data_IF_772755447668
#
_entry.id   IF_772755447668
#
_cell.length_a   1.000
_cell.length_b   1.000
_cell.length_c   1.000
_cell.angle_alpha   90.00
_cell.angle_beta   90.00
_cell.angle_gamma   90.00
#
_symmetry.space_group_name_H-M   'P 1'
#
loop_
_entity.id
_entity.type
_entity.pdbx_description
1 polymer ?
#
# COMPACT_ATOMS: atom_id res chain seq x y z
N UNK A 1 -19.48 -13.86 -13.59
CA UNK A 1 -19.04 -13.80 -12.00
C UNK A 1 -18.00 -14.56 -11.68
N UNK A 2 -17.58 -13.53 -10.19
CA UNK A 2 -16.36 -14.01 -10.17
C UNK A 2 -16.47 -15.26 -9.22
N UNK A 3 -15.46 -16.27 -9.41
CA UNK A 3 -15.07 -18.01 -9.07
C UNK A 3 -14.63 -17.66 -7.40
N UNK A 4 -14.91 -17.54 -6.56
CA UNK A 4 -14.36 -18.10 -5.42
C UNK A 4 -14.07 -19.25 -5.13
N UNK A 5 -12.54 -19.37 -4.47
CA UNK A 5 -12.47 -20.82 -4.18
C UNK A 5 -11.75 -21.03 -3.00
N UNK A 6 -12.21 -21.59 -2.48
CA UNK A 6 -11.84 -21.76 -0.96
C UNK A 6 -10.55 -23.38 -0.86
N UNK A 7 -9.86 -22.55 -0.32
CA UNK A 7 -8.84 -23.78 -0.02
C UNK A 7 -8.40 -24.01 1.82
N UNK A 8 -8.23 -25.02 2.25
CA UNK A 8 -7.80 -25.45 3.53
C UNK A 8 -6.35 -26.09 3.21
N UNK A 9 -5.37 -25.54 3.71
CA UNK A 9 -4.51 -25.92 3.89
C UNK A 9 -3.57 -26.19 5.04
N UNK A 10 -2.88 -26.79 5.49
CA UNK A 10 -1.99 -27.32 7.08
C UNK A 10 -0.78 -27.04 6.29
N UNK A 11 0.18 -25.76 7.29
CA UNK A 11 1.23 -25.75 7.26
C UNK A 11 2.03 -25.35 8.80
N UNK A 12 2.80 -24.78 9.48
CA UNK A 12 3.52 -24.78 10.04
C UNK A 12 3.67 -23.62 10.84
N UNK A 13 3.09 -22.48 9.99
CA UNK A 13 2.95 -21.20 10.78
C UNK A 13 1.99 -20.73 9.63
N UNK A 14 0.73 -20.23 10.10
CA UNK A 14 0.00 -19.00 9.11
C UNK A 14 0.70 -17.98 7.74
N UNK A 15 1.45 -17.37 8.30
CA UNK A 15 2.47 -16.85 7.03
C UNK A 15 3.36 -17.80 5.97
N UNK A 16 3.52 -18.87 6.66
CA UNK A 16 4.05 -20.20 5.65
C UNK A 16 3.45 -20.57 4.54
N UNK A 17 1.99 -20.73 5.33
CA UNK A 17 0.68 -21.51 4.31
C UNK A 17 0.33 -20.56 3.41
N UNK A 18 0.35 -19.50 3.36
CA UNK A 18 0.06 -17.82 2.73
C UNK A 18 0.43 -18.37 1.65
N UNK A 19 2.20 -17.94 1.81
CA UNK A 19 3.68 -17.82 0.85
C UNK A 19 3.40 -18.92 -0.15
N UNK A 20 3.22 -20.29 0.70
CA UNK A 20 3.35 -21.70 -0.15
C UNK A 20 2.17 -22.00 -0.90
N UNK A 21 0.99 -21.01 -0.97
CA UNK A 21 -0.02 -21.21 -1.32
C UNK A 21 -0.23 -20.09 -2.53
N UNK A 22 0.95 -19.10 -2.18
CA UNK A 22 1.16 -18.11 -3.97
C UNK A 22 1.79 -19.23 -4.78
N UNK A 23 2.89 -19.66 -4.22
CA UNK A 23 3.48 -20.27 -5.31
C UNK A 23 3.17 -21.24 -6.04
N UNK A 24 1.69 -21.65 -5.91
CA UNK A 24 0.76 -22.93 -6.52
C UNK A 24 -0.16 -21.99 -7.75
N UNK A 25 -0.41 -20.58 -7.89
CA UNK A 25 -0.97 -20.09 -8.57
C UNK A 25 -0.62 -18.84 -9.00
N UNK A 26 -1.09 -18.13 -9.94
CA UNK A 26 -1.24 -16.59 -10.64
C UNK A 26 -1.63 -15.86 -9.50
N UNK A 27 -1.21 -15.64 -8.60
CA UNK A 27 -1.77 -14.29 -7.38
C UNK A 27 -0.84 -12.82 -7.60
N UNK A 28 -1.64 -11.96 -8.04
CA UNK A 28 -1.34 -10.58 -8.00
C UNK A 28 -0.95 -9.86 -6.66
N UNK A 29 -2.08 -10.30 -5.72
CA UNK A 29 -2.18 -9.61 -4.47
C UNK A 29 -2.63 -10.91 -3.43
N UNK A 30 -1.99 -10.47 -2.17
CA UNK A 30 -2.52 -10.89 -0.85
C UNK A 30 -3.16 -10.03 -0.25
N UNK A 31 -4.55 -10.02 -0.47
CA UNK A 31 -4.85 -9.66 0.94
C UNK A 31 -5.42 -9.95 1.95
N UNK A 32 -5.20 -9.93 3.66
CA UNK A 32 -5.32 -10.38 4.73
C UNK A 32 -5.79 -9.04 5.88
N UNK A 33 -7.03 -9.26 6.28
CA UNK A 33 -7.39 -8.28 7.18
C UNK A 33 -6.93 -8.03 8.77
N UNK A 34 -6.90 -7.34 9.31
CA UNK A 34 -6.84 -7.13 10.61
C UNK A 34 -8.20 -7.16 11.90
N UNK A 35 -9.14 -8.00 11.67
CA UNK A 35 -10.40 -7.88 12.72
C UNK A 35 -10.22 -7.22 14.14
N UNK A 36 -10.08 -6.56 14.25
CA UNK A 36 -10.39 -6.13 15.42
C UNK A 36 -11.58 -6.68 16.06
N UNK A 37 -12.66 -6.79 16.00
CA UNK A 37 -14.00 -7.30 15.65
C UNK A 37 -14.06 -8.30 16.19
N UNK A 38 -13.33 -9.08 15.71
CA UNK A 38 -14.15 -10.87 16.55
C UNK A 38 -13.49 -10.79 17.79
N UNK A 39 -14.56 -10.53 18.93
CA UNK A 39 -15.00 -10.97 20.45
C UNK A 39 -15.06 -12.38 20.26
N UNK A 40 -14.24 -13.35 20.12
CA UNK A 40 -14.52 -14.32 20.45
C UNK A 40 -12.96 -14.95 21.26
N UNK A 41 -13.05 -16.36 21.96
CA UNK A 41 -11.91 -17.21 22.78
C UNK A 41 -10.96 -17.46 21.52
N UNK A 42 -11.31 -17.15 20.12
CA UNK A 42 -10.14 -17.40 19.16
C UNK A 42 -9.39 -15.96 19.32
N UNK A 43 -8.05 -15.81 19.82
CA UNK A 43 -7.37 -14.52 20.36
C UNK A 43 -7.53 -13.74 18.51
N UNK A 44 -7.23 -12.70 18.37
CA UNK A 44 -7.24 -11.66 17.03
C UNK A 44 -6.28 -12.59 16.40
N UNK A 45 -6.35 -12.63 14.98
CA UNK A 45 -5.37 -13.59 13.93
C UNK A 45 -4.64 -12.41 13.13
N UNK A 46 -4.79 -11.12 14.27
CA UNK A 46 -3.47 -10.08 14.02
C UNK A 46 -2.39 -10.62 15.05
N UNK A 47 -1.55 -11.28 14.21
CA UNK A 47 -0.51 -11.09 14.77
C UNK A 47 0.42 -10.62 14.10
N UNK A 48 1.11 -8.97 14.47
CA UNK A 48 2.23 -8.28 13.89
C UNK A 48 3.30 -9.19 13.51
N UNK A 49 3.71 -10.36 13.39
CA UNK A 49 4.61 -10.56 12.79
C UNK A 49 4.20 -11.71 11.70
N UNK A 50 3.00 -12.26 11.93
CA UNK A 50 2.33 -12.67 10.59
C UNK A 50 2.47 -11.78 8.99
N UNK A 51 1.83 -10.68 9.90
CA UNK A 51 1.68 -9.35 8.65
C UNK A 51 2.99 -8.93 8.05
N UNK A 52 4.23 -8.96 9.27
CA UNK A 52 5.32 -8.54 8.96
C UNK A 52 6.07 -9.61 7.78
N UNK A 53 6.20 -10.68 8.41
CA UNK A 53 6.48 -11.84 7.76
C UNK A 53 6.10 -11.75 5.93
N UNK A 54 4.70 -12.14 5.60
CA UNK A 54 4.07 -11.92 4.47
C UNK A 54 4.67 -10.51 4.21
N UNK A 55 4.37 -9.11 4.03
CA UNK A 55 4.92 -8.26 3.64
C UNK A 55 6.27 -7.86 3.45
N UNK A 56 7.29 -8.97 4.06
CA UNK A 56 8.64 -8.82 3.82
C UNK A 56 8.68 -9.95 2.68
N UNK A 57 7.92 -11.18 2.39
CA UNK A 57 8.49 -12.30 2.00
C UNK A 57 7.46 -12.65 0.70
N UNK A 58 6.06 -11.87 0.43
CA UNK A 58 5.68 -11.78 -0.50
C UNK A 58 6.03 -11.60 -1.67
N UNK A 59 6.06 -12.43 -2.79
CA UNK A 59 6.72 -11.74 -4.27
C UNK A 59 5.45 -10.98 -5.23
N UNK A 60 4.41 -10.81 -4.68
CA UNK A 60 3.35 -9.95 -4.99
C UNK A 60 2.73 -8.31 -4.44
N UNK A 61 1.94 -7.78 -4.67
CA UNK A 61 1.67 -7.06 -3.67
C UNK A 61 0.50 -7.30 -2.71
N UNK A 62 0.67 -6.53 -1.71
CA UNK A 62 0.10 -7.30 -0.24
C UNK A 62 -0.82 -5.91 0.64
N UNK A 63 -2.08 -6.30 0.56
CA UNK A 63 -2.81 -5.05 1.00
C UNK A 63 -3.27 -5.76 2.80
N UNK A 64 -2.70 -4.74 3.71
CA UNK A 64 -3.68 -5.12 4.93
C UNK A 64 -4.90 -4.04 5.37
N UNK A 65 -5.90 -5.02 5.22
CA UNK A 65 -7.14 -4.34 5.49
C UNK A 65 -7.30 -4.20 7.06
N UNK A 66 -7.20 -3.03 7.11
CA UNK A 66 -8.16 -2.32 8.59
C UNK A 66 -9.33 -1.87 8.29
N UNK A 67 -9.79 -1.13 9.87
CA UNK A 67 -10.81 -0.39 9.93
C UNK A 67 -11.33 -0.04 8.34
N UNK A 68 -12.36 -0.11 8.43
CA UNK A 68 -12.84 0.40 6.80
C UNK A 68 -14.12 1.26 6.66
N UNK A 69 -13.55 2.97 7.30
CA UNK A 69 -14.65 3.71 6.37
C UNK A 69 -14.46 4.06 5.43
N UNK A 70 -15.65 3.55 4.70
CA UNK A 70 -15.69 3.51 2.87
C UNK A 70 -15.78 5.27 2.28
N UNK A 71 -15.13 5.62 1.86
CA UNK A 71 -15.54 6.94 0.78
C UNK A 71 -14.37 7.83 0.97
N UNK A 72 -13.20 7.76 1.44
CA UNK A 72 -12.72 8.62 2.17
C UNK A 72 -11.26 8.93 0.89
N UNK A 73 -11.21 7.35 0.37
CA UNK A 73 -10.46 7.33 -0.95
C UNK A 73 -9.06 7.46 -1.19
N UNK A 74 -8.18 6.60 -2.01
CA UNK A 74 -6.77 6.08 -1.68
C UNK A 74 -5.67 7.36 -1.75
N UNK A 75 -5.01 7.55 -0.76
CA UNK A 75 -3.98 8.02 -0.69
C UNK A 75 -2.58 7.33 -0.91
N UNK A 76 -2.11 7.89 -2.53
CA UNK A 76 -0.69 7.23 -3.31
C UNK A 76 0.40 7.88 -3.01
N UNK A 77 1.47 7.41 -2.73
CA UNK A 77 2.76 7.79 -1.97
C UNK A 77 3.75 7.43 -3.14
N UNK A 78 3.83 8.69 -3.44
CA UNK A 78 4.92 8.90 -5.00
C UNK A 78 6.72 9.30 -4.35
N UNK A 79 7.41 8.77 -5.25
CA UNK A 79 8.83 9.57 -5.04
C UNK A 79 9.51 9.47 -6.24
N UNK A 80 8.44 9.53 -7.49
CA UNK A 80 8.97 9.76 -8.81
C UNK A 80 9.58 8.80 -9.42
N UNK A 81 9.75 7.72 -8.78
CA UNK A 81 10.61 6.34 -9.27
C UNK A 81 9.37 5.78 -10.27
N UNK A 82 10.41 5.11 -11.44
CA UNK A 82 9.59 4.27 -12.23
C UNK A 82 8.37 3.29 -11.58
N UNK A 83 8.91 2.74 -10.64
CA UNK A 83 7.99 1.32 -9.91
C UNK A 83 6.96 2.26 -8.87
N UNK A 84 7.30 3.95 -8.46
CA UNK A 84 6.12 4.69 -8.10
C UNK A 84 5.31 5.12 -8.76
N UNK A 85 5.49 5.11 -10.23
CA UNK A 85 4.68 5.34 -11.23
C UNK A 85 3.88 4.14 -11.60
N UNK A 86 4.50 3.17 -12.18
CA UNK A 86 3.65 2.11 -12.22
C UNK A 86 2.61 1.63 -11.21
N UNK A 87 3.25 1.84 -10.01
CA UNK A 87 1.90 1.51 -8.90
C UNK A 87 0.67 2.79 -8.58
N UNK A 88 1.37 3.88 -9.44
CA UNK A 88 -0.21 4.98 -9.87
C UNK A 88 -0.53 4.69 -10.92
N UNK A 89 -0.43 4.29 -11.83
CA UNK A 89 -1.15 3.62 -12.62
C UNK A 89 -1.85 2.75 -12.77
N UNK A 90 -1.71 1.14 -11.66
CA UNK A 90 -2.37 -0.05 -11.20
C UNK A 90 -3.55 0.41 -10.30
N UNK A 91 -2.89 1.62 -9.43
CA UNK A 91 -4.03 1.77 -8.34
C UNK A 91 -4.83 3.24 -8.84
N UNK A 92 -4.72 4.25 -10.06
CA UNK A 92 -5.44 4.67 -10.50
C UNK A 92 -6.43 3.69 -11.31
N UNK A 93 -6.10 2.15 -12.17
CA UNK A 93 -6.99 1.31 -12.36
C UNK A 93 -7.99 0.82 -11.56
N UNK A 94 -7.75 0.49 -10.04
CA UNK A 94 -8.22 0.15 -9.26
C UNK A 94 -9.16 0.93 -8.73
N UNK A 95 -8.85 2.40 -8.80
CA UNK A 95 -10.02 3.49 -8.23
C UNK A 95 -11.24 3.50 -8.73
N UNK A 96 -10.52 3.86 -10.58
CA UNK A 96 -11.74 4.08 -11.19
C UNK A 96 -12.66 3.13 -11.14
N UNK A 97 -12.38 1.37 -11.32
CA UNK A 97 -13.94 0.04 -10.33
C UNK A 97 -14.37 0.60 -9.58
N UNK A 98 -14.24 1.11 -8.39
CA UNK A 98 -14.68 1.88 -7.45
C UNK A 98 -15.53 3.03 -7.17
N UNK A 99 -14.89 3.49 -8.03
CA UNK A 99 -15.61 4.97 -8.47
C UNK A 99 -15.03 6.22 -6.76
N UNK A 100 -13.66 5.58 -6.42
CA UNK A 100 -12.72 5.77 -5.40
C UNK A 100 -12.05 6.92 -5.21
N UNK A 101 -11.90 8.36 -4.69
CA UNK A 101 -11.37 9.73 -4.75
C UNK A 101 -9.74 9.24 -4.46
N UNK A 102 -8.95 9.82 -5.79
CA UNK A 102 -7.37 9.65 -5.51
C UNK A 102 -6.83 10.87 -5.18
N UNK A 103 -6.18 10.73 -4.47
CA UNK A 103 -5.24 11.94 -3.70
C UNK A 103 -3.31 11.20 -4.19
N UNK A 104 -2.66 12.65 -3.67
CA UNK A 104 -1.44 12.13 -4.30
C UNK A 104 -0.43 12.67 -3.31
N UNK A 105 0.71 11.55 -2.10
CA UNK A 105 1.53 12.81 -1.21
C UNK A 105 3.33 12.34 -2.06
N UNK A 106 3.86 13.64 -2.28
CA UNK A 106 5.29 13.15 -2.20
C UNK A 106 6.08 14.03 -0.90
N UNK A 107 7.05 13.18 0.07
CA UNK A 107 7.72 13.87 0.86
C UNK A 107 8.89 14.27 0.63
N UNK A 108 9.38 15.46 0.35
CA UNK A 108 11.32 16.13 0.80
C UNK A 108 11.71 15.44 2.34
N UNK A 109 12.95 15.21 1.71
CA UNK A 109 13.49 15.06 3.38
C UNK A 109 13.32 16.49 4.05
N UNK A 110 14.25 17.46 3.11
CA UNK A 110 14.72 18.98 3.38
C UNK A 110 13.92 20.08 2.70
N UNK A 111 14.09 20.88 2.72
CA UNK A 111 13.67 22.08 1.97
C UNK A 111 14.20 22.18 0.44
N UNK A 112 15.36 21.70 0.56
CA UNK A 112 15.79 21.49 -0.90
C UNK A 112 15.51 20.50 -1.97
N UNK A 113 15.24 19.59 -1.42
CA UNK A 113 14.42 18.70 -2.16
C UNK A 113 12.79 18.66 -2.37
N UNK A 114 12.26 19.91 -1.80
CA UNK A 114 10.54 20.19 -1.91
C UNK A 114 10.26 20.13 -3.40
N UNK A 115 11.11 20.94 -4.19
CA UNK A 115 10.41 20.83 -5.76
C UNK A 115 10.89 19.78 -6.53
N UNK A 116 11.48 19.15 -5.89
CA UNK A 116 11.76 17.98 -6.54
C UNK A 116 10.09 16.63 -6.44
N UNK A 117 9.88 16.97 -4.94
CA UNK A 117 8.98 16.23 -4.73
C UNK A 117 7.46 16.78 -4.90
N UNK A 118 7.70 18.47 -5.69
CA UNK A 118 6.51 18.93 -6.30
C UNK A 118 6.31 18.18 -7.91
N UNK A 119 7.59 18.21 -8.23
CA UNK A 119 7.55 17.66 -9.52
C UNK A 119 7.40 16.16 -9.48
N UNK A 120 6.78 15.37 -8.79
CA UNK A 120 6.96 13.70 -8.50
C UNK A 120 5.63 13.67 -8.59
N UNK A 121 4.61 14.72 -7.84
CA UNK A 121 3.05 14.71 -7.90
C UNK A 121 2.95 15.06 -9.05
N UNK A 122 3.29 16.34 -9.71
CA UNK A 122 3.19 16.93 -10.81
C UNK A 122 2.87 15.72 -11.82
N UNK A 123 3.98 14.77 -11.96
CA UNK A 123 4.12 13.34 -12.86
C UNK A 123 3.24 12.42 -12.78
N UNK A 124 2.82 12.01 -11.47
CA UNK A 124 2.18 10.96 -10.99
C UNK A 124 0.78 11.85 -11.49
N UNK A 125 -0.04 13.02 -11.18
CA UNK A 125 -0.87 13.89 -11.49
C UNK A 125 -1.01 13.69 -13.15
N UNK A 126 0.29 13.65 -14.03
CA UNK A 126 -0.15 13.53 -15.40
C UNK A 126 -0.73 12.16 -15.99
N UNK A 127 -0.13 11.29 -15.01
CA UNK A 127 -0.15 9.98 -15.72
C UNK A 127 -1.51 9.44 -15.56
N UNK A 128 -2.56 10.14 -14.36
CA UNK A 128 -3.64 9.68 -13.81
C UNK A 128 -4.61 10.50 -15.07
N UNK A 129 -4.29 11.91 -15.42
CA UNK A 129 -5.02 12.45 -16.63
C UNK A 129 -5.11 11.77 -17.65
N UNK A 130 -3.33 11.38 -17.94
CA UNK A 130 -3.85 10.27 -19.11
C UNK A 130 -4.48 9.10 -19.38
N UNK A 131 -5.23 9.30 -18.35
CA UNK A 131 -5.98 7.68 -17.55
C UNK A 131 -7.27 8.06 -17.39
N UNK A 132 -7.73 9.36 -17.67
CA UNK A 132 -9.14 10.45 -17.24
C UNK A 132 -9.68 10.13 -15.89
N UNK A 133 -8.27 9.81 -15.06
CA UNK A 133 -8.67 9.95 -13.45
C UNK A 133 -8.36 11.48 -12.84
N UNK A 134 -9.02 11.67 -12.44
CA UNK A 134 -9.19 13.40 -11.61
C UNK A 134 -8.60 12.76 -10.14
N UNK A 135 -7.59 13.76 -10.01
CA UNK A 135 -6.75 14.12 -8.97
C UNK A 135 -7.84 14.79 -8.13
N UNK A 136 -8.07 14.45 -6.99
CA UNK A 136 -9.04 14.87 -5.60
C UNK A 136 -7.78 16.36 -5.15
N UNK A 137 -7.08 15.64 -4.67
CA UNK A 137 -5.62 16.66 -3.96
C UNK A 137 -4.35 16.00 -4.39
N UNK A 138 -3.31 17.14 -4.02
CA UNK A 138 -1.98 17.04 -4.45
C UNK A 138 -1.31 17.58 -2.85
N UNK A 139 -0.52 16.96 -2.52
CA UNK A 139 -0.03 16.88 -0.90
C UNK A 139 1.65 17.20 -1.41
N UNK A 140 2.46 18.50 -0.86
CA UNK A 140 3.60 18.08 -0.69
C UNK A 140 4.04 18.31 0.80
N UNK A 141 5.45 17.48 1.25
CA UNK A 141 5.20 17.74 2.67
C UNK A 141 6.74 17.71 2.68
N UNK A 142 7.85 18.49 3.72
CA UNK A 142 8.85 18.45 3.97
C UNK A 142 9.39 17.32 5.31
N UNK A 143 10.14 16.35 5.57
CA UNK A 143 9.91 16.11 6.61
C UNK A 143 10.37 14.32 6.64
N UNK A 144 10.06 13.79 7.74
CA UNK A 144 10.49 11.98 7.52
C UNK A 144 9.18 11.71 6.81
N UNK A 145 9.69 10.90 5.85
CA UNK A 145 8.31 10.45 4.94
C UNK A 145 6.93 9.50 5.72
N UNK A 146 7.98 8.48 6.29
CA UNK A 146 6.56 7.95 7.68
C UNK A 146 6.05 8.36 8.74
N UNK A 147 6.65 9.91 9.03
CA UNK A 147 5.84 10.45 9.70
C UNK A 147 4.48 11.20 9.20
N UNK A 148 4.71 11.98 7.73
CA UNK A 148 3.86 12.58 7.04
C UNK A 148 3.12 12.37 6.26
N UNK A 149 3.38 10.96 5.87
CA UNK A 149 2.22 9.61 5.25
C UNK A 149 1.20 9.42 6.51
N UNK A 150 1.83 9.10 7.57
CA UNK A 150 0.88 8.63 9.04
C UNK A 150 0.28 9.91 9.27
N UNK A 151 0.63 10.96 9.36
CA UNK A 151 -0.25 12.24 9.69
C UNK A 151 -1.28 12.59 8.69
N UNK A 152 -0.98 12.73 7.63
CA UNK A 152 -2.07 12.11 6.35
C UNK A 152 -2.82 11.33 5.93
N UNK A 153 -2.60 9.97 6.82
CA UNK A 153 -3.72 9.20 6.99
C UNK A 153 -5.13 9.17 7.15
N UNK A 154 -5.43 9.71 8.05
CA UNK A 154 -6.86 9.61 8.95
C UNK A 154 -7.72 9.87 7.77
N UNK A 155 -7.66 11.18 7.02
CA UNK A 155 -8.29 11.65 5.61
C UNK A 155 -8.55 10.59 4.47
N UNK A 156 -7.96 9.54 4.54
CA UNK A 156 -8.44 8.03 3.66
C UNK A 156 -8.60 7.29 3.74
N UNK A 157 -9.33 6.19 2.83
CA UNK A 157 -9.54 4.47 3.54
C UNK A 157 -8.27 3.41 3.28
N UNK A 158 -7.40 4.25 1.91
CA UNK A 158 -6.09 3.21 2.43
C UNK A 158 -5.05 4.13 1.71
N UNK A 159 -3.83 3.98 2.21
CA UNK A 159 -2.82 4.56 2.22
C UNK A 159 -2.12 3.39 0.94
N UNK A 160 -1.27 3.63 0.23
CA UNK A 160 -0.57 3.29 -0.85
C UNK A 160 0.65 3.12 -1.21
N UNK A 161 2.09 2.50 -1.29
CA UNK A 161 2.88 3.05 -1.23
C UNK A 161 3.74 2.09 -1.89
N UNK A 162 5.17 2.17 -2.72
CA UNK A 162 6.02 1.24 -3.29
C UNK A 162 6.76 0.66 -2.42
N UNK A 163 7.09 -0.77 -2.65
CA UNK A 163 8.26 -1.24 -1.99
C UNK A 163 9.65 -0.83 -1.95
N UNK A 164 10.17 -0.34 -3.37
CA UNK A 164 11.27 0.44 -3.24
C UNK A 164 11.01 1.83 -3.95
N UNK A 165 11.73 2.84 -3.30
CA UNK A 165 12.40 3.79 -3.70
C UNK A 165 13.67 4.32 -4.90
N UNK A 166 13.63 4.99 -4.99
CA UNK A 166 15.10 5.69 -6.02
C UNK A 166 16.08 4.87 -5.71
N UNK A 167 17.08 3.99 -4.67
CA UNK A 167 17.95 4.02 -4.42
C UNK A 167 17.59 2.40 -5.05
N UNK A 168 17.76 1.93 -6.20
CA UNK A 168 17.65 0.74 -6.58
C UNK A 168 18.33 -0.79 -6.12
N UNK A 169 19.24 -0.43 -4.85
CA UNK A 169 20.15 -1.52 -4.29
C UNK A 169 19.68 -2.89 -3.57
N UNK A 170 18.26 -2.71 -3.37
CA UNK A 170 17.64 -3.97 -2.61
C UNK A 170 16.44 -4.47 -3.27
N UNK A 171 16.46 -5.39 -4.31
CA UNK A 171 15.42 -6.05 -4.72
C UNK A 171 15.03 -7.07 -3.68
N UNK A 172 15.86 -7.25 -2.66
CA UNK A 172 14.86 -8.21 -1.49
C UNK A 172 14.83 -7.42 0.35
N UNK A 173 14.54 -6.02 0.01
CA UNK A 173 14.35 -5.58 1.30
C UNK A 173 13.31 -4.85 0.69
N UNK A 174 11.83 -4.72 1.77
CA UNK A 174 10.57 -4.03 1.94
C UNK A 174 11.41 -2.51 2.06
N UNK A 175 11.09 -1.44 1.47
CA UNK A 175 11.95 -0.15 1.65
C UNK A 175 11.04 0.27 3.27
N UNK A 176 12.00 0.89 4.13
CA UNK A 176 12.06 0.69 5.29
C UNK A 176 10.58 2.21 5.77
N UNK A 177 10.52 2.80 4.52
CA UNK A 177 9.18 3.77 4.27
C UNK A 177 7.74 2.88 4.18
N UNK A 178 7.57 2.00 3.26
CA UNK A 178 6.28 0.71 3.56
C UNK A 178 6.38 0.21 4.31
N UNK A 179 7.33 -0.18 5.02
CA UNK A 179 7.09 -1.30 6.14
C UNK A 179 6.73 -0.05 7.57
N UNK A 180 7.54 1.18 7.65
CA UNK A 180 7.09 1.51 8.83
C UNK A 180 5.43 2.16 8.85
N UNK A 181 5.17 2.85 7.52
CA UNK A 181 3.84 2.96 7.22
C UNK A 181 2.75 1.69 7.56
N UNK A 182 2.92 0.59 7.32
CA UNK A 182 2.84 -0.16 7.12
C UNK A 182 2.13 -0.76 8.84
N UNK A 183 3.27 -1.00 9.65
CA UNK A 183 3.19 -0.92 11.05
C UNK A 183 2.91 -0.18 11.76
N UNK A 184 2.53 1.55 11.57
CA UNK A 184 2.34 2.09 12.33
C UNK A 184 1.27 3.27 11.97
N UNK A 185 0.42 2.63 11.04
CA UNK A 185 -0.48 3.32 10.20
C UNK A 185 -1.90 2.88 10.91
N UNK A 186 -3.04 3.11 11.04
CA UNK A 186 -3.92 3.04 11.29
C UNK A 186 -5.18 2.40 10.46
N UNK A 187 -4.92 3.17 9.21
CA UNK A 187 -5.64 2.90 7.99
C UNK A 187 -5.59 1.54 7.43
N UNK A 188 -5.79 0.82 6.32
CA UNK A 188 -5.83 0.26 5.25
C UNK A 188 -4.22 0.17 4.53
N UNK A 189 -3.66 -0.14 4.32
CA UNK A 189 -2.25 -0.01 3.57
C UNK A 189 -1.75 -1.17 2.84
N UNK A 190 -1.46 -0.78 1.59
CA UNK A 190 -1.23 -1.40 0.28
C UNK A 190 0.57 -1.19 0.13
N UNK A 191 1.11 -2.40 0.15
CA UNK A 191 2.29 -2.26 -0.29
C UNK A 191 2.08 -2.63 -2.02
N UNK A 192 2.72 -1.64 -2.75
CA UNK A 192 2.91 -2.54 -4.02
C UNK A 192 4.32 -2.69 -4.46
N UNK A 193 4.15 -4.29 -5.27
CA UNK A 193 4.83 -4.73 -6.22
C UNK A 193 5.25 -5.01 -7.20
#
# INVERSE_FOLDING_TARGET
GKMVVLKLKVAPDIATGILEQWELGPYDLILFGTSGRWKGPVRSFWDPAVAQKIAIHAPCSVLVARDLDVGHGHLICTDGSDKAMEMVRRVGEMASHCDCPVSLISVALDVEAEDEAKANVDKAKKVLADMGIEVKETIVKVGNPVDEIIEAGPDYSLIVVSESGKTGLQRFFMGSVAYKVMGNSHNSVMIFR
#
